data_IF_087947383074
#
_entry.id   IF_087947383074
#
_cell.length_a   1.000
_cell.length_b   1.000
_cell.length_c   1.000
_cell.angle_alpha   90.00
_cell.angle_beta   90.00
_cell.angle_gamma   90.00
#
_symmetry.space_group_name_H-M   'P 1'
#
loop_
_entity.id
_entity.type
_entity.pdbx_description
1 polymer ?
#
# COMPACT_ATOMS: atom_id res chain seq x y z
N UNK A 1 12.01 23.68 7.17
CA UNK A 1 12.35 23.17 7.40
C UNK A 1 13.29 22.80 7.48
N UNK A 2 13.66 22.75 7.43
CA UNK A 2 14.35 22.01 6.48
C UNK A 2 14.69 20.70 6.60
N UNK A 3 15.22 20.22 5.19
CA UNK A 3 15.49 18.94 5.53
C UNK A 3 16.65 19.00 6.20
N UNK A 4 16.63 18.02 7.05
CA UNK A 4 17.80 17.36 8.26
C UNK A 4 18.90 16.97 7.37
N UNK A 5 19.29 17.16 6.47
CA UNK A 5 20.00 16.41 5.58
C UNK A 5 21.65 17.54 5.77
N UNK A 6 22.34 16.61 6.64
CA UNK A 6 23.39 17.23 7.29
C UNK A 6 24.53 16.57 6.71
N UNK A 7 24.66 15.17 5.88
CA UNK A 7 25.81 14.28 5.70
C UNK A 7 25.48 13.14 4.89
N UNK A 8 26.42 13.16 4.11
CA UNK A 8 26.20 12.04 2.97
C UNK A 8 25.74 10.62 3.99
N UNK A 9 26.50 10.43 4.43
CA UNK A 9 25.99 9.28 5.73
C UNK A 9 24.58 9.21 6.28
N UNK A 10 24.36 10.57 6.39
CA UNK A 10 22.46 10.44 7.24
C UNK A 10 21.41 10.04 5.94
N UNK A 11 22.11 10.76 4.48
CA UNK A 11 21.68 10.53 3.85
C UNK A 11 21.35 9.19 3.21
N UNK A 12 22.32 8.47 3.30
CA UNK A 12 22.19 6.97 2.94
C UNK A 12 21.11 6.22 4.01
N UNK A 13 21.54 6.64 4.97
CA UNK A 13 20.42 5.88 5.89
C UNK A 13 19.34 5.92 5.84
N UNK A 14 19.08 7.20 5.54
CA UNK A 14 17.43 8.01 5.40
C UNK A 14 16.63 7.23 3.98
N UNK A 15 17.62 6.89 3.21
CA UNK A 15 17.22 6.23 2.27
C UNK A 15 16.79 4.34 2.13
N UNK A 16 17.96 4.09 2.70
CA UNK A 16 17.64 3.00 3.22
C UNK A 16 16.49 2.41 3.81
N UNK A 17 16.18 3.62 4.96
CA UNK A 17 15.04 3.53 5.96
C UNK A 17 13.67 3.54 5.17
N UNK A 18 13.74 4.86 4.16
CA UNK A 18 12.67 4.93 3.27
C UNK A 18 11.95 3.53 2.53
N UNK A 19 13.54 2.80 1.73
CA UNK A 19 12.72 1.45 1.36
C UNK A 19 12.55 1.03 2.25
N UNK A 20 12.49 0.19 3.76
CA UNK A 20 12.36 -0.53 3.54
C UNK A 20 10.94 -0.47 4.94
N UNK A 21 10.72 1.05 4.85
CA UNK A 21 8.96 1.26 5.13
C UNK A 21 8.05 1.62 4.09
N UNK A 22 8.61 1.82 2.53
CA UNK A 22 8.15 1.13 1.73
C UNK A 22 7.77 0.07 1.19
N UNK A 23 8.48 -0.37 1.43
CA UNK A 23 8.67 -2.45 1.26
C UNK A 23 7.40 -2.33 2.48
N UNK A 24 7.56 -2.03 3.55
CA UNK A 24 6.41 -2.49 4.50
C UNK A 24 4.95 -1.97 4.09
N UNK A 25 4.95 -1.10 3.70
CA UNK A 25 3.74 -0.57 3.52
C UNK A 25 3.00 -1.44 2.54
N UNK A 26 3.30 -1.87 1.27
CA UNK A 26 2.89 -2.36 0.38
C UNK A 26 3.01 -3.74 0.68
N UNK A 27 3.58 -4.23 1.43
CA UNK A 27 3.35 -5.61 2.39
C UNK A 27 2.42 -5.93 2.85
N UNK A 28 1.73 -4.78 3.76
CA UNK A 28 0.27 -4.60 3.99
C UNK A 28 -0.70 -4.14 3.32
N UNK A 29 -0.57 -3.70 2.45
CA UNK A 29 -1.67 -2.79 1.34
C UNK A 29 -1.85 -4.00 0.88
N UNK A 30 -1.21 -5.26 -0.01
CA UNK A 30 -2.14 -6.23 -0.98
C UNK A 30 -3.10 -6.47 -0.19
N UNK A 31 -2.85 -7.57 1.20
CA UNK A 31 -3.82 -7.90 1.83
C UNK A 31 -5.06 -7.36 1.94
N UNK A 32 -4.84 -5.81 2.06
CA UNK A 32 -5.99 -5.20 2.19
C UNK A 32 -6.85 -4.37 1.23
N UNK A 33 -6.11 -4.82 0.04
CA UNK A 33 -6.82 -4.43 -1.26
C UNK A 33 -7.51 -5.72 -1.66
N UNK A 34 -7.13 -7.06 -1.39
CA UNK A 34 -7.95 -8.61 -1.41
C UNK A 34 -8.87 -8.40 -0.59
N UNK A 35 -9.07 -7.86 1.02
CA UNK A 35 -9.91 -8.10 1.07
C UNK A 35 -11.05 -7.14 0.87
N UNK A 36 -10.57 -6.18 0.58
CA UNK A 36 -11.35 -4.83 0.12
C UNK A 36 -12.22 -5.83 -1.47
N UNK A 37 -11.56 -6.13 -2.03
CA UNK A 37 -12.00 -6.99 -3.60
C UNK A 37 -12.90 -7.90 -2.93
N UNK A 38 -12.74 -9.15 -2.31
CA UNK A 38 -13.16 -10.01 -1.51
C UNK A 38 -14.84 -9.33 -0.44
N UNK A 39 -14.44 -8.58 -0.14
CA UNK A 39 -15.60 -7.85 0.60
C UNK A 39 -16.66 -7.43 -1.15
N UNK A 40 -15.78 -6.74 -1.88
CA UNK A 40 -17.31 -5.99 -2.96
C UNK A 40 -17.81 -7.23 -3.74
N UNK A 41 -16.97 -8.18 -3.68
CA UNK A 41 -17.96 -9.87 -4.06
C UNK A 41 -17.07 -10.08 -5.61
N UNK A 42 -15.98 -9.64 -5.83
CA UNK A 42 -15.22 -9.73 -7.16
C UNK A 42 -14.13 -10.78 -7.25
N UNK A 43 -13.82 -11.46 -8.10
CA UNK A 43 -12.80 -12.49 -7.92
C UNK A 43 -11.50 -11.78 -8.68
N UNK A 44 -10.55 -12.49 -9.16
CA UNK A 44 -9.67 -11.74 -9.29
C UNK A 44 -9.80 -11.88 -10.86
N UNK A 45 -10.45 -12.49 -11.58
CA UNK A 45 -10.87 -12.53 -12.75
C UNK A 45 -11.37 -11.50 -12.73
N UNK A 46 -12.28 -11.13 -12.18
CA UNK A 46 -13.11 -10.30 -12.51
C UNK A 46 -12.64 -8.71 -12.64
N UNK A 47 -11.24 -8.46 -12.32
CA UNK A 47 -10.48 -7.42 -12.24
C UNK A 47 -10.25 -7.45 -13.92
N UNK A 48 -10.63 -8.39 -14.42
CA UNK A 48 -10.12 -7.94 -16.26
C UNK A 48 -10.97 -6.96 -16.76
N UNK A 49 -11.97 -6.99 -16.37
CA UNK A 49 -13.15 -6.21 -16.65
C UNK A 49 -12.71 -4.69 -16.10
N UNK A 50 -12.08 -4.55 -15.68
CA UNK A 50 -11.38 -3.10 -15.48
C UNK A 50 -10.33 -2.68 -16.00
N UNK A 51 -9.83 -3.91 -16.59
CA UNK A 51 -8.70 -3.25 -17.20
C UNK A 51 -7.74 -4.09 -16.55
N UNK A 52 -7.77 -5.00 -15.52
CA UNK A 52 -6.37 -5.59 -15.03
C UNK A 52 -6.31 -6.78 -15.06
N UNK A 53 -5.04 -7.52 -16.15
CA UNK A 53 -4.88 -8.79 -16.30
C UNK A 53 -4.86 -9.23 -14.61
N UNK A 54 -5.08 -10.92 -14.81
CA UNK A 54 -5.41 -11.58 -13.44
C UNK A 54 -3.62 -11.85 -12.88
N UNK A 55 -2.36 -11.56 -13.51
CA UNK A 55 -1.32 -11.97 -13.03
C UNK A 55 -0.93 -10.47 -12.06
N UNK A 56 -0.87 -9.54 -13.06
CA UNK A 56 -0.74 -8.22 -12.99
C UNK A 56 -1.89 -7.88 -11.27
N UNK A 57 -2.80 -8.17 -11.50
CA UNK A 57 -3.47 -8.34 -10.05
C UNK A 57 -3.09 -8.78 -8.89
N UNK A 58 -2.43 -10.05 -9.27
CA UNK A 58 -2.16 -10.95 -8.29
C UNK A 58 -0.52 -10.22 -7.50
N UNK A 59 0.12 -9.29 -8.37
CA UNK A 59 1.12 -8.76 -7.87
C UNK A 59 1.14 -7.71 -7.15
N UNK A 60 -0.21 -6.90 -6.84
CA UNK A 60 -0.84 -6.04 -6.46
C UNK A 60 -1.18 -6.49 -5.47
N UNK A 61 -1.85 -7.37 -5.24
CA UNK A 61 -2.14 -8.25 -3.85
C UNK A 61 -1.31 -8.85 -3.04
N UNK A 62 -0.08 -9.03 -3.78
CA UNK A 62 1.27 -9.71 -3.22
C UNK A 62 1.88 -8.41 -2.60
N UNK A 63 1.59 -7.41 -2.60
CA UNK A 63 2.78 -6.62 -1.51
C UNK A 63 3.53 -6.04 -2.68
N UNK A 64 3.45 -5.78 -4.09
CA UNK A 64 4.02 -5.37 -5.45
C UNK A 64 4.10 -3.44 -5.00
N UNK A 65 4.92 -2.93 -5.19
CA UNK A 65 4.66 -1.13 -5.32
C UNK A 65 3.68 -1.18 -6.33
N UNK A 66 2.46 0.06 -5.99
CA UNK A 66 2.26 0.26 -7.22
C UNK A 66 2.12 1.80 -7.55
N UNK A 67 1.56 2.48 -8.51
CA UNK A 67 1.39 4.46 -8.24
C UNK A 67 0.45 4.46 -7.54
N UNK A 68 0.51 6.06 -7.03
CA UNK A 68 -0.85 6.22 -6.72
C UNK A 68 -2.22 6.86 -7.45
N UNK A 69 -2.10 6.40 -8.56
CA UNK A 69 -3.12 6.58 -9.95
C UNK A 69 -3.74 5.32 -9.77
N UNK A 70 -2.93 4.00 -9.64
CA UNK A 70 -3.44 2.61 -9.66
C UNK A 70 -4.62 2.58 -8.46
N UNK A 71 -4.07 3.17 -7.44
CA UNK A 71 -4.31 2.87 -6.32
C UNK A 71 -5.84 3.99 -6.12
N UNK A 72 -5.73 4.84 -6.98
CA UNK A 72 -7.04 5.64 -7.14
C UNK A 72 -8.01 4.71 -7.21
N UNK A 73 -7.65 4.10 -8.91
CA UNK A 73 -8.59 3.40 -9.58
C UNK A 73 -9.07 2.77 -8.68
N UNK A 74 -8.54 1.82 -8.12
CA UNK A 74 -8.49 0.77 -7.24
C UNK A 74 -9.59 1.44 -6.07
N UNK A 75 -9.19 1.92 -5.51
CA UNK A 75 -10.91 2.50 -4.57
C UNK A 75 -11.76 2.50 -5.50
N UNK A 76 -11.79 3.45 -6.43
CA UNK A 76 -13.19 3.37 -7.62
C UNK A 76 -13.87 1.93 -7.66
N UNK A 77 -12.82 1.29 -8.20
CA UNK A 77 -13.75 -0.02 -8.76
C UNK A 77 -14.34 -0.46 -7.46
N UNK A 78 -13.46 -0.57 -6.37
CA UNK A 78 -14.04 -1.83 -4.95
C UNK A 78 -14.82 -0.48 -4.20
N UNK A 79 -15.43 0.75 -4.91
CA UNK A 79 -16.32 1.40 -3.59
C UNK A 79 -15.59 1.77 -2.77
N UNK A 80 -14.35 2.36 -2.12
CA UNK A 80 -13.63 2.51 -0.93
C UNK A 80 -13.17 4.20 -0.99
N UNK A 81 -13.01 4.51 -0.25
CA UNK A 81 -12.00 5.95 -0.19
C UNK A 81 -10.30 5.63 0.01
N UNK A 82 -9.91 6.59 -0.34
CA UNK A 82 -8.20 6.13 -0.34
C UNK A 82 -7.81 6.13 0.94
N UNK A 83 -8.49 7.33 2.29
CA UNK A 83 -8.42 7.18 3.61
C UNK A 83 -8.18 5.96 4.10
N UNK A 84 -9.42 5.14 3.57
CA UNK A 84 -10.15 3.71 4.18
C UNK A 84 -8.93 2.28 3.72
N UNK A 85 -8.66 2.82 2.39
CA UNK A 85 -7.75 2.00 2.13
C UNK A 85 -6.14 2.09 2.78
N UNK A 86 -5.81 3.15 3.21
CA UNK A 86 -4.24 3.16 3.87
C UNK A 86 -4.53 3.47 5.28
N UNK A 87 -5.73 3.28 5.89
CA UNK A 87 -5.63 3.39 7.22
C UNK A 87 -5.06 2.30 7.96
N UNK A 88 -3.98 3.06 8.71
CA UNK A 88 -3.28 2.03 9.81
C UNK A 88 -2.68 1.47 9.47
N UNK A 89 -1.73 1.86 7.81
CA UNK A 89 -0.56 0.95 7.19
C UNK A 89 0.88 2.22 7.14
N UNK A 90 0.92 3.10 8.15
CA UNK A 90 1.90 3.85 8.26
C UNK A 90 2.80 3.22 9.15
N UNK A 91 4.26 3.91 9.50
CA UNK A 91 4.58 2.95 10.54
C UNK A 91 4.58 3.56 11.83
N UNK A 92 3.64 5.00 11.69
CA UNK A 92 3.27 5.27 12.99
C UNK A 92 2.37 4.31 13.51
N UNK A 93 0.79 3.83 12.90
CA UNK A 93 -0.13 3.10 13.12
C UNK A 93 0.81 1.59 13.60
N UNK A 94 1.60 1.18 13.47
CA UNK A 94 2.13 0.20 13.88
C UNK A 94 2.59 0.02 15.41
N UNK A 95 3.40 1.75 15.55
CA UNK A 95 3.74 1.25 16.91
C UNK A 95 2.52 1.76 17.86
N UNK A 96 1.71 2.18 17.24
CA UNK A 96 0.30 2.48 18.19
C UNK A 96 -0.02 1.21 18.26
N UNK A 97 -0.01 0.16 17.07
CA UNK A 97 -0.93 -0.93 17.55
C UNK A 97 -0.29 -1.76 18.57
N UNK A 98 1.23 -1.85 18.88
CA UNK A 98 2.53 -2.70 19.47
C UNK A 98 1.53 -2.12 21.16
N UNK A 99 1.08 -1.00 21.38
CA UNK A 99 1.01 -0.08 22.50
C UNK A 99 -0.45 -0.32 23.05
N UNK A 100 -1.29 -0.46 22.00
CA UNK A 100 -2.86 -1.01 21.99
C UNK A 100 -3.06 -2.49 23.16
N UNK A 101 -3.59 -1.93 24.28
CA UNK A 101 -3.33 -3.26 25.36
C UNK A 101 -4.18 -4.16 24.66
#
# INVERSE_FOLDING_TARGET
MPWPIQGTKSYKTLLAKDNEIEKQFFAALGPRIQRLRKRAGYSQEDMISFGYGVRYWQRIEAGKPITLRTLLRICRILGTTMEAVVRGLGPEAAKRQVKRP
#
